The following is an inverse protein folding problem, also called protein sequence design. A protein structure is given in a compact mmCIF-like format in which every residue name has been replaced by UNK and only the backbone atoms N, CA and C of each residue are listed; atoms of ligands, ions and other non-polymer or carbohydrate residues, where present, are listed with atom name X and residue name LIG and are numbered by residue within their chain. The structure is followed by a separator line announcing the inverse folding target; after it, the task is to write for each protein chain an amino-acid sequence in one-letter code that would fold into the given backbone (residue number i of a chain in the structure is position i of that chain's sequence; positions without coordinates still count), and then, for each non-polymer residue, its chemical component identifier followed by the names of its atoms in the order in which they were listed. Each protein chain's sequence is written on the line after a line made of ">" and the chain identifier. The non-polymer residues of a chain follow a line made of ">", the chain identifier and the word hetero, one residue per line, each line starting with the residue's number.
data_IF_233551856674
#
_entry.id   IF_233551856674
#
_cell.length_a   1.000
_cell.length_b   1.000
_cell.length_c   1.000
_cell.angle_alpha   90.00
_cell.angle_beta   90.00
_cell.angle_gamma   90.00
#
_symmetry.space_group_name_H-M   'P 1'
#
loop_
_entity.id
_entity.type
_entity.pdbx_description
1 polymer ?
#
# COMPACT_ATOMS: atom_id res chain seq x y z
N UNK A 1 -11.69 9.86 -28.48
CA UNK A 1 -12.74 8.48 -27.72
C UNK A 1 -13.48 9.41 -26.48
N UNK A 2 -12.37 9.35 -25.26
CA UNK A 2 -13.72 10.44 -23.93
C UNK A 2 -13.79 11.64 -24.46
N UNK A 3 -13.92 12.51 -25.01
CA UNK A 3 -15.07 13.62 -25.47
C UNK A 3 -16.41 12.96 -25.89
N UNK A 4 -16.13 12.35 -26.91
CA UNK A 4 -17.12 11.84 -28.02
C UNK A 4 -18.28 10.68 -27.72
N UNK A 5 -17.24 9.92 -26.85
CA UNK A 5 -18.29 8.41 -26.49
C UNK A 5 -18.78 8.62 -24.89
N UNK A 6 -17.70 9.45 -23.92
CA UNK A 6 -18.09 9.14 -22.83
C UNK A 6 -18.60 11.20 -22.41
N UNK A 7 -18.93 11.39 -23.08
CA UNK A 7 -19.40 13.05 -23.01
C UNK A 7 -20.72 13.19 -22.12
N UNK A 8 -21.52 11.83 -21.85
CA UNK A 8 -23.05 12.01 -21.16
C UNK A 8 -22.38 12.17 -19.45
N UNK A 9 -21.26 11.67 -18.79
CA UNK A 9 -20.38 12.02 -18.07
C UNK A 9 -20.69 13.65 -17.48
N UNK A 10 -20.41 14.30 -18.52
CA UNK A 10 -20.40 15.49 -17.79
C UNK A 10 -21.98 16.68 -18.09
N UNK A 11 -22.87 15.64 -18.03
CA UNK A 11 -24.09 15.73 -17.58
C UNK A 11 -24.58 15.67 -16.30
N UNK A 12 -23.51 14.99 -15.50
CA UNK A 12 -23.47 14.25 -14.53
C UNK A 12 -22.65 14.83 -13.52
N UNK A 13 -23.05 16.28 -12.59
CA UNK A 13 -22.11 17.02 -11.77
C UNK A 13 -21.59 16.46 -10.70
N UNK A 14 -22.09 15.32 -10.37
CA UNK A 14 -21.21 14.23 -9.24
C UNK A 14 -20.93 13.03 -9.49
N UNK A 15 -20.51 12.93 -10.76
CA UNK A 15 -19.27 12.11 -11.55
C UNK A 15 -18.12 12.86 -11.39
N UNK A 16 -17.04 11.76 -11.46
CA UNK A 16 -15.41 11.98 -11.35
C UNK A 16 -15.15 10.71 -12.25
N UNK A 17 -14.68 11.33 -13.49
CA UNK A 17 -14.25 10.41 -14.22
C UNK A 17 -12.10 10.26 -14.11
N UNK A 18 -11.71 9.28 -13.87
CA UNK A 18 -10.27 9.32 -13.74
C UNK A 18 -10.01 8.40 -14.95
N UNK A 19 -8.57 8.14 -15.37
CA UNK A 19 -8.02 7.17 -16.06
C UNK A 19 -6.48 6.94 -15.49
N UNK A 20 -6.00 6.27 -16.13
CA UNK A 20 -4.50 5.95 -16.26
C UNK A 20 -4.16 4.95 -17.10
N UNK A 21 -3.57 5.59 -18.45
CA UNK A 21 -3.35 4.60 -19.25
C UNK A 21 -4.41 4.25 -20.31
N UNK A 22 -4.86 3.12 -19.57
CA UNK A 22 -6.14 1.96 -20.08
C UNK A 22 -7.03 1.64 -19.46
N UNK A 23 -6.87 2.06 -17.89
CA UNK A 23 -7.59 2.01 -16.89
C UNK A 23 -8.48 2.89 -16.52
N UNK A 24 -9.89 3.00 -16.27
CA UNK A 24 -10.78 3.90 -16.15
C UNK A 24 -11.50 4.00 -14.66
N UNK A 25 -12.13 4.42 -14.12
CA UNK A 25 -12.40 4.53 -12.92
C UNK A 25 -13.31 5.75 -12.82
N UNK A 26 -14.87 5.16 -13.03
CA UNK A 26 -15.94 5.77 -12.50
C UNK A 26 -16.58 5.97 -10.94
N UNK A 27 -16.71 7.35 -10.58
CA UNK A 27 -16.97 7.45 -9.23
C UNK A 27 -18.51 8.36 -9.71
N UNK A 28 -19.45 7.79 -9.41
CA UNK A 28 -20.81 8.68 -9.44
C UNK A 28 -22.07 8.16 -8.27
N UNK A 29 -22.92 8.97 -7.49
CA UNK A 29 -23.92 8.28 -7.23
C UNK A 29 -25.33 8.12 -8.10
N UNK A 30 -25.04 8.26 -9.51
CA UNK A 30 -26.13 8.43 -10.34
C UNK A 30 -25.96 7.26 -11.27
N UNK A 31 -27.18 6.05 -10.88
CA UNK A 31 -27.22 4.86 -11.79
C UNK A 31 -27.44 5.22 -12.80
N UNK A 32 -28.09 6.05 -13.65
CA UNK A 32 -27.95 5.85 -15.12
C UNK A 32 -26.79 6.21 -15.92
N UNK A 33 -25.59 7.16 -15.17
CA UNK A 33 -24.34 7.70 -15.32
C UNK A 33 -23.03 6.17 -15.46
N UNK A 34 -23.42 5.02 -13.82
CA UNK A 34 -23.26 3.91 -14.14
C UNK A 34 -23.54 3.21 -15.54
N UNK A 35 -24.81 2.56 -15.49
CA UNK A 35 -25.44 2.09 -16.61
C UNK A 35 -24.76 2.65 -17.98
N UNK A 36 -24.73 3.67 -17.89
CA UNK A 36 -24.20 3.80 -19.44
C UNK A 36 -23.16 3.98 -20.04
N UNK A 37 -22.07 4.18 -18.53
CA UNK A 37 -20.71 3.46 -18.61
C UNK A 37 -20.27 2.34 -18.88
N UNK A 38 -20.85 1.37 -18.00
CA UNK A 38 -20.79 0.07 -18.30
C UNK A 38 -21.02 -0.82 -19.50
N UNK A 39 -22.32 0.04 -20.52
CA UNK A 39 -22.50 0.23 -21.86
C UNK A 39 -21.66 0.14 -22.60
N UNK A 40 -20.81 1.68 -22.44
CA UNK A 40 -19.57 1.96 -23.29
C UNK A 40 -18.56 1.06 -22.97
N UNK A 41 -18.07 0.46 -21.70
CA UNK A 41 -17.09 -0.71 -21.22
C UNK A 41 -17.55 -1.79 -22.49
N UNK A 42 -18.39 -2.38 -22.37
CA UNK A 42 -18.66 -3.24 -23.05
C UNK A 42 -18.94 -3.38 -24.67
N UNK A 43 -19.21 -2.14 -25.53
CA UNK A 43 -18.96 -1.80 -26.74
C UNK A 43 -17.69 -1.57 -26.81
N UNK A 44 -17.13 -0.81 -26.27
CA UNK A 44 -15.45 -0.56 -26.18
C UNK A 44 -15.59 0.78 -27.02
N UNK A 45 -14.64 1.25 -27.82
CA UNK A 45 -14.54 2.51 -28.99
C UNK A 45 -13.91 1.95 -29.96
N UNK A 46 -14.85 1.21 -30.91
CA UNK A 46 -14.46 0.54 -32.35
C UNK A 46 -13.84 1.25 -33.57
N UNK A 47 -14.32 2.86 -33.66
CA UNK A 47 -14.06 3.56 -34.10
C UNK A 47 -12.24 4.16 -33.71
N UNK A 48 -12.00 4.02 -32.63
CA UNK A 48 -10.78 4.00 -31.74
C UNK A 48 -9.90 2.87 -31.23
N UNK A 49 -10.22 1.99 -32.09
CA UNK A 49 -9.57 0.50 -32.18
C UNK A 49 -9.32 0.14 -30.70
N UNK A 50 -10.49 0.59 -30.17
CA UNK A 50 -10.32 0.06 -28.57
C UNK A 50 -11.17 -0.57 -27.86
N UNK A 51 -10.75 -1.42 -27.05
CA UNK A 51 -11.86 -2.52 -26.24
C UNK A 51 -11.04 -3.13 -25.61
N UNK A 52 -12.05 -2.87 -24.12
CA UNK A 52 -12.19 -3.59 -22.60
C UNK A 52 -12.38 -4.98 -22.73
N UNK A 53 -11.52 -5.25 -21.27
CA UNK A 53 -11.99 -6.63 -21.14
C UNK A 53 -13.29 -6.49 -20.50
N UNK A 54 -14.39 -6.53 -20.27
CA UNK A 54 -15.67 -6.47 -19.88
C UNK A 54 -15.27 -7.83 -17.95
N UNK A 55 -14.69 -8.92 -18.81
CA UNK A 55 -14.39 -9.96 -17.11
C UNK A 55 -13.25 -9.37 -16.74
N UNK A 56 -12.59 -8.47 -16.87
CA UNK A 56 -11.37 -7.65 -15.91
C UNK A 56 -12.34 -6.14 -15.18
N UNK A 57 -13.18 -6.02 -15.32
CA UNK A 57 -14.58 -5.16 -15.27
C UNK A 57 -15.16 -4.84 -14.13
N UNK A 58 -15.14 -4.03 -13.19
CA UNK A 58 -15.76 -4.42 -11.54
C UNK A 58 -16.73 -3.28 -11.74
N UNK A 59 -17.64 -3.46 -10.63
CA UNK A 59 -18.72 -2.39 -10.28
C UNK A 59 -18.65 -2.96 -8.77
N UNK A 60 -19.18 -1.57 -7.74
CA UNK A 60 -19.45 -2.39 -6.78
C UNK A 60 -21.07 -2.23 -6.59
N UNK A 61 -21.85 -2.09 -7.56
CA UNK A 61 -23.20 -2.92 -7.23
C UNK A 61 -23.63 -3.59 -9.00
N UNK A 62 -24.40 -4.10 -8.71
CA UNK A 62 -24.94 -4.88 -9.88
C UNK A 62 -25.38 -4.46 -10.99
N UNK A 63 -24.95 -4.26 -12.28
CA UNK A 63 -24.97 -4.16 -13.71
C UNK A 63 -26.52 -4.65 -14.24
N UNK A 64 -27.90 -4.46 -14.24
CA UNK A 64 -28.28 -5.35 -15.00
C UNK A 64 -28.26 -5.24 -16.67
N UNK A 65 -27.90 -4.42 -17.06
CA UNK A 65 -27.84 -4.67 -18.17
C UNK A 65 -26.38 -5.18 -19.03
N UNK A 66 -25.33 -5.77 -17.83
CA UNK A 66 -24.48 -6.05 -18.26
C UNK A 66 -23.79 -7.33 -17.05
N UNK A 67 -24.08 -8.45 -17.18
CA UNK A 67 -23.52 -9.48 -16.50
C UNK A 67 -22.25 -10.14 -16.60
N UNK A 68 -21.29 -9.63 -17.58
CA UNK A 68 -20.17 -9.64 -17.59
C UNK A 68 -19.14 -9.05 -16.53
N UNK A 69 -19.56 -7.29 -16.47
CA UNK A 69 -18.98 -6.84 -15.25
C UNK A 69 -18.92 -7.52 -14.15
N UNK A 70 -18.11 -7.86 -12.95
CA UNK A 70 -18.18 -8.28 -11.80
C UNK A 70 -18.47 -7.32 -10.83
N UNK A 71 -19.59 -8.07 -9.98
CA UNK A 71 -19.85 -7.57 -9.05
C UNK A 71 -18.61 -7.45 -7.67
N UNK A 72 -17.88 -6.34 -7.35
CA UNK A 72 -16.69 -6.36 -6.36
C UNK A 72 -18.07 -6.34 -5.12
N UNK A 73 -17.52 -7.02 -4.37
CA UNK A 73 -18.20 -7.70 -2.84
C UNK A 73 -17.19 -6.91 -1.37
N UNK A 74 -15.94 -6.45 -2.01
CA UNK A 74 -15.04 -5.92 -0.92
C UNK A 74 -15.48 -5.00 -0.89
N UNK A 75 -15.50 -4.63 0.38
CA UNK A 75 -15.51 -2.85 0.73
C UNK A 75 -14.51 -2.12 0.35
N UNK A 76 -13.19 -2.58 0.02
CA UNK A 76 -12.50 -1.52 -0.56
C UNK A 76 -12.25 -2.38 -2.09
N UNK A 77 -12.63 -0.71 -2.99
CA UNK A 77 -12.70 -1.42 -4.67
C UNK A 77 -10.89 -1.26 -5.02
N UNK A 78 -10.36 -1.95 -5.98
CA UNK A 78 -9.04 -1.68 -6.54
C UNK A 78 -9.34 -0.77 -7.75
N UNK A 79 -8.16 0.33 -8.11
CA UNK A 79 -7.68 0.45 -9.01
C UNK A 79 -6.37 1.14 -9.14
N UNK A 80 -5.57 0.88 -10.16
CA UNK A 80 -4.13 0.97 -10.37
C UNK A 80 -3.21 0.90 -9.25
N UNK A 81 -3.05 0.01 -8.58
CA UNK A 81 -2.89 -0.58 -7.48
C UNK A 81 -3.05 0.20 -6.19
N UNK A 82 -4.43 1.13 -6.03
CA UNK A 82 -4.58 1.69 -4.83
C UNK A 82 -6.02 1.17 -4.69
N UNK A 83 -6.73 1.29 -3.26
CA UNK A 83 -8.10 0.35 -2.94
C UNK A 83 -8.93 1.60 -2.18
N UNK A 84 -9.92 2.09 -2.59
CA UNK A 84 -10.66 3.04 -2.27
C UNK A 84 -12.07 2.29 -1.31
N UNK A 85 -12.17 2.86 -0.19
CA UNK A 85 -13.45 2.88 0.23
C UNK A 85 -14.54 3.07 0.22
N UNK A 86 -16.04 1.72 -0.24
CA UNK A 86 -16.83 2.39 -0.70
C UNK A 86 -17.37 3.99 -0.22
N UNK A 87 -17.76 3.95 1.20
CA UNK A 87 -18.24 4.70 1.60
C UNK A 87 -18.07 5.79 2.23
N UNK A 88 -16.39 5.73 2.39
CA UNK A 88 -15.92 7.14 2.83
C UNK A 88 -14.90 7.72 1.98
N UNK A 89 -14.58 7.03 0.77
CA UNK A 89 -13.57 7.43 -0.59
C UNK A 89 -11.98 7.05 0.43
N UNK A 90 -11.83 6.91 1.72
CA UNK A 90 -10.53 7.17 2.14
C UNK A 90 -9.93 5.74 1.49
N UNK A 91 -8.64 6.27 0.65
CA UNK A 91 -7.33 5.57 -0.28
C UNK A 91 -6.88 4.82 0.65
N UNK A 92 -6.26 3.41 0.56
CA UNK A 92 -5.03 2.56 0.83
C UNK A 92 -4.67 1.83 -0.42
N UNK A 93 -3.01 1.96 0.09
CA UNK A 93 -2.12 1.15 -0.96
C UNK A 93 -2.59 -0.41 -1.29
N UNK A 94 -2.35 -0.76 -2.48
CA UNK A 94 -3.06 -2.39 -2.94
C UNK A 94 -1.52 -3.08 -2.71
N UNK A 95 -1.78 -3.67 -1.69
CA UNK A 95 -0.48 -4.74 -1.60
C UNK A 95 -0.29 -6.16 -1.92
N UNK A 96 -2.02 -6.99 -2.51
CA UNK A 96 -2.66 -8.29 -3.28
C UNK A 96 -1.23 -8.79 -3.94
N UNK A 97 -0.79 -7.42 -4.89
CA UNK A 97 0.27 -8.44 -6.00
C UNK A 97 1.68 -8.67 -4.71
N UNK A 98 1.98 -8.47 -3.62
CA UNK A 98 2.60 -9.63 -3.32
C UNK A 98 2.54 -10.75 -2.33
N UNK A 99 1.04 -11.04 -2.24
CA UNK A 99 0.36 -11.99 -1.48
C UNK A 99 0.83 -13.50 -2.02
N UNK A 100 0.59 -14.00 -3.72
CA UNK A 100 1.24 -14.60 -4.17
C UNK A 100 2.59 -14.86 -4.87
N UNK A 101 3.30 -14.26 -4.66
CA UNK A 101 4.81 -13.99 -5.10
C UNK A 101 5.55 -13.56 -3.69
N UNK A 102 6.78 -14.48 -4.01
CA UNK A 102 7.59 -14.88 -2.83
C UNK A 102 8.26 -13.35 -2.89
N UNK A 103 8.24 -12.59 -1.89
CA UNK A 103 9.40 -11.88 -1.85
C UNK A 103 10.88 -11.37 -2.13
N UNK A 104 11.13 -12.56 -2.31
CA UNK A 104 12.91 -12.61 -3.22
C UNK A 104 12.55 -12.65 -4.40
N UNK A 105 11.47 -13.32 -4.71
CA UNK A 105 11.57 -12.91 -6.39
C UNK A 105 11.41 -11.75 -6.70
N UNK A 106 10.64 -10.40 -5.92
CA UNK A 106 10.84 -9.50 -6.32
C UNK A 106 11.61 -7.85 -5.99
N UNK A 107 13.41 -8.96 -5.67
CA UNK A 107 14.04 -7.97 -5.20
C UNK A 107 15.39 -8.54 -5.97
N UNK A 108 16.08 -7.37 -6.12
CA UNK A 108 17.45 -7.38 -6.13
C UNK A 108 18.48 -7.05 -5.77
N UNK A 109 18.96 -8.43 -5.28
CA UNK A 109 20.06 -8.59 -4.02
C UNK A 109 21.52 -8.12 -4.41
N UNK A 110 22.18 -7.15 -4.17
CA UNK A 110 23.64 -6.91 -4.09
C UNK A 110 24.13 -7.78 -2.61
N UNK A 111 25.04 -8.95 -2.87
CA UNK A 111 25.23 -9.88 -1.78
C UNK A 111 26.75 -9.15 -0.68
N UNK A 112 26.86 -7.69 -0.95
CA UNK A 112 27.92 -7.08 -0.46
C UNK A 112 27.32 -5.54 -0.62
N UNK A 113 26.29 -5.03 0.13
CA UNK A 113 25.71 -4.45 0.59
C UNK A 113 26.54 -3.50 1.54
N UNK A 114 26.49 -2.13 1.49
CA UNK A 114 26.91 -1.00 2.63
C UNK A 114 25.65 -0.62 3.53
N UNK A 115 25.43 0.07 4.37
CA UNK A 115 24.43 0.13 5.53
C UNK A 115 23.98 1.74 4.20
N UNK A 116 24.60 2.12 3.79
CA UNK A 116 24.08 3.11 2.91
C UNK A 116 22.65 2.59 1.92
N UNK A 117 23.36 1.29 1.12
CA UNK A 117 22.25 0.21 0.81
C UNK A 117 20.75 -0.12 1.13
N UNK A 118 21.55 -0.76 2.25
CA UNK A 118 19.52 -1.05 3.04
C UNK A 118 19.48 0.03 3.74
N UNK A 119 20.11 0.70 3.97
CA UNK A 119 18.76 2.50 4.19
C UNK A 119 18.10 2.95 3.32
N UNK A 120 19.00 3.13 1.70
CA UNK A 120 18.44 3.60 0.55
C UNK A 120 17.15 2.72 -0.25
N UNK A 121 17.60 1.41 0.62
CA UNK A 121 16.75 0.34 -0.52
C UNK A 121 14.94 0.34 0.60
N UNK A 122 15.13 0.12 1.56
CA UNK A 122 14.33 0.66 2.37
C UNK A 122 13.30 1.84 2.26
N UNK A 123 14.16 2.85 2.19
CA UNK A 123 13.42 4.52 1.78
C UNK A 123 13.05 4.63 0.96
N UNK A 124 13.19 3.44 -0.03
CA UNK A 124 12.94 4.07 -1.39
C UNK A 124 11.19 3.54 -2.01
N UNK A 125 11.20 1.89 -0.82
CA UNK A 125 10.27 1.02 -0.69
C UNK A 125 9.23 1.84 -0.03
N UNK A 126 9.55 2.56 1.17
CA UNK A 126 8.67 3.67 1.82
C UNK A 126 8.08 4.68 0.61
N UNK A 127 9.16 5.62 -0.02
CA UNK A 127 8.56 6.89 -0.48
C UNK A 127 7.69 6.63 -1.73
N UNK A 128 7.92 5.12 -2.33
CA UNK A 128 7.39 4.74 -3.53
C UNK A 128 5.75 4.57 -2.89
N UNK A 129 5.65 4.63 -1.32
CA UNK A 129 3.91 4.20 -0.64
C UNK A 129 3.34 5.58 0.37
N UNK A 130 4.16 6.88 -0.07
CA UNK A 130 4.15 7.84 0.02
C UNK A 130 3.61 8.83 -0.76
N UNK A 131 2.59 8.31 -1.47
CA UNK A 131 2.14 9.49 -2.63
C UNK A 131 0.73 10.01 -1.46
N UNK A 132 0.79 11.21 -2.21
CA UNK A 132 -0.03 12.23 -1.86
C UNK A 132 -1.39 11.64 -0.86
N UNK A 133 -2.01 11.59 -2.09
CA UNK A 133 -3.51 10.69 -2.13
C UNK A 133 -3.46 9.44 -1.12
N UNK A 134 -2.49 9.28 -0.54
CA UNK A 134 -2.34 7.93 0.79
C UNK A 134 -1.60 8.93 2.00
N UNK A 135 -1.49 10.16 2.24
CA UNK A 135 -1.22 10.71 3.59
C UNK A 135 -1.53 11.80 3.63
N UNK A 136 -2.32 12.38 2.59
CA UNK A 136 -3.03 13.76 2.99
C UNK A 136 -4.32 13.57 4.20
N UNK A 137 -4.11 14.77 5.51
CA UNK A 137 -5.25 14.35 5.84
C UNK A 137 -6.37 14.67 5.20
N UNK A 138 -6.61 15.72 4.53
CA UNK A 138 -7.59 16.40 3.58
C UNK A 138 -8.95 15.40 3.02
N UNK A 139 -7.92 14.43 2.36
CA UNK A 139 -8.70 12.91 1.80
C UNK A 139 -9.00 11.64 2.69
N UNK A 140 -8.16 11.57 3.36
CA UNK A 140 -7.97 10.65 4.51
C UNK A 140 -8.31 10.55 5.94
N UNK A 141 -9.34 9.98 6.30
CA UNK A 141 -9.39 10.13 7.84
C UNK A 141 -8.27 9.76 8.55
N UNK A 142 -8.06 9.82 9.61
CA UNK A 142 -6.93 9.81 11.02
C UNK A 142 -6.42 8.23 10.94
N UNK A 143 -7.51 7.30 10.84
CA UNK A 143 -7.22 5.77 10.79
C UNK A 143 -6.63 5.33 9.93
N UNK A 144 -7.12 6.10 8.56
CA UNK A 144 -6.58 5.33 7.15
C UNK A 144 -4.83 5.82 7.15
N UNK A 145 -4.89 7.42 7.41
CA UNK A 145 -3.02 7.59 7.42
C UNK A 145 -2.49 6.90 8.53
N UNK A 146 -2.81 6.43 9.52
CA UNK A 146 -2.43 5.66 10.20
C UNK A 146 -1.95 3.75 9.32
N UNK A 147 -3.39 3.17 9.22
CA UNK A 147 -3.13 2.19 8.25
C UNK A 147 -1.96 2.12 7.35
N UNK A 148 -1.79 3.09 6.31
CA UNK A 148 -1.52 3.75 5.20
C UNK A 148 0.41 3.83 5.85
N UNK A 149 0.39 4.30 6.57
CA UNK A 149 1.98 4.23 7.49
C UNK A 149 2.33 3.31 8.38
N UNK A 150 1.66 2.49 8.40
CA UNK A 150 2.07 1.15 9.10
C UNK A 150 2.14 -0.03 7.55
N UNK A 151 1.36 -0.08 6.88
CA UNK A 151 1.75 -1.16 5.40
C UNK A 151 2.61 -0.48 4.89
N UNK A 152 3.50 1.00 4.85
CA UNK A 152 4.32 1.04 4.05
C UNK A 152 5.39 0.69 4.86
N UNK A 153 5.08 0.72 6.05
CA UNK A 153 6.75 0.48 6.80
C UNK A 153 6.50 -1.05 7.17
N UNK A 154 5.71 -1.71 6.82
CA UNK A 154 5.49 -3.08 6.44
C UNK A 154 6.02 -3.91 5.62
N UNK A 155 5.75 -3.15 4.35
CA UNK A 155 6.49 -3.62 3.51
C UNK A 155 7.97 -3.21 3.24
N UNK A 156 8.49 -2.22 3.99
CA UNK A 156 9.97 -2.07 3.82
C UNK A 156 10.67 -2.67 5.00
N UNK A 157 9.75 -3.19 6.26
CA UNK A 157 10.59 -4.39 7.05
C UNK A 157 10.86 -5.50 6.38
N UNK A 158 9.76 -6.07 5.95
CA UNK A 158 9.42 -7.07 5.20
C UNK A 158 10.88 -7.24 3.83
N UNK A 159 10.76 -6.37 3.08
CA UNK A 159 12.42 -6.45 1.89
C UNK A 159 13.81 -6.46 3.03
N UNK A 160 13.99 -5.46 3.60
CA UNK A 160 14.86 -5.44 4.33
C UNK A 160 15.55 -6.82 4.97
N UNK A 161 14.08 -7.16 5.88
CA UNK A 161 14.35 -8.76 6.34
C UNK A 161 14.50 -9.75 5.45
N UNK A 162 14.35 -9.82 4.20
CA UNK A 162 14.45 -10.62 3.26
C UNK A 162 15.76 -10.95 2.59
N UNK A 163 16.12 -8.92 2.48
CA UNK A 163 17.66 -8.55 1.63
C UNK A 163 18.59 -9.27 2.88
N UNK A 164 18.55 -9.24 3.95
CA UNK A 164 19.13 -9.42 5.27
C UNK A 164 19.88 -10.68 5.14
N UNK A 165 17.93 -11.80 4.75
CA UNK A 165 18.67 -12.98 5.07
C UNK A 165 19.20 -13.55 3.78
N UNK A 166 18.97 -13.01 2.50
CA UNK A 166 19.76 -13.06 1.51
C UNK A 166 21.55 -13.04 1.51
N UNK A 167 21.76 -12.10 2.09
CA UNK A 167 22.91 -11.73 2.07
C UNK A 167 23.86 -12.82 3.68
N UNK A 168 22.86 -12.62 4.77
CA UNK A 168 23.20 -13.56 5.61
C UNK A 168 23.83 -15.00 5.28
N UNK A 169 22.57 -15.98 4.25
CA UNK A 169 22.91 -17.15 3.64
C UNK A 169 24.05 -17.02 2.61
N UNK A 170 24.37 -16.30 2.24
CA UNK A 170 25.79 -15.60 0.80
C UNK A 170 26.78 -15.59 1.81
N UNK A 171 27.16 -14.64 3.12
CA UNK A 171 28.06 -14.57 3.97
C UNK A 171 28.16 -15.72 4.99
N UNK A 172 27.94 -17.27 4.36
CA UNK A 172 27.62 -18.29 5.49
C UNK A 172 27.34 -18.45 6.64
N UNK A 173 26.55 -17.71 6.79
CA UNK A 173 25.48 -17.20 8.18
C UNK A 173 26.37 -16.72 9.63
N UNK A 174 27.02 -15.61 8.96
CA UNK A 174 27.79 -15.03 9.80
C UNK A 174 26.87 -13.77 10.98
N UNK A 175 26.49 -13.78 11.91
CA UNK A 175 25.66 -12.68 12.78
C UNK A 175 26.09 -11.50 12.24
N UNK A 176 24.46 -10.74 11.96
CA UNK A 176 24.44 -9.48 11.65
C UNK A 176 24.35 -8.84 13.39
N UNK A 177 25.45 -7.87 13.24
CA UNK A 177 25.91 -6.86 14.87
C UNK A 177 24.49 -6.00 14.91
N UNK A 178 23.74 -6.09 15.83
CA UNK A 178 22.25 -5.84 16.20
C UNK A 178 22.72 -4.26 16.11
N UNK A 179 23.53 -3.71 16.61
CA UNK A 179 23.23 -2.61 16.74
C UNK A 179 23.52 -1.13 15.30
N UNK A 180 24.32 -2.31 14.36
CA UNK A 180 24.55 -1.68 13.04
C UNK A 180 23.43 -2.02 12.79
N UNK A 181 22.26 -2.93 12.51
CA UNK A 181 21.15 -2.99 11.91
C UNK A 181 19.50 -2.70 12.52
N UNK A 182 20.46 -1.82 14.07
CA UNK A 182 19.38 -0.63 14.51
C UNK A 182 19.85 0.56 13.91
N UNK A 183 21.12 1.01 14.10
CA UNK A 183 20.92 2.27 13.45
C UNK A 183 21.07 2.25 11.82
N UNK A 184 20.47 1.03 11.32
CA UNK A 184 19.80 1.21 9.69
C UNK A 184 18.39 1.67 10.06
N UNK A 185 18.02 0.78 10.68
CA UNK A 185 16.47 0.71 10.99
C UNK A 185 16.33 2.45 11.47
N UNK A 186 16.86 3.31 12.13
CA UNK A 186 17.31 4.35 12.66
C UNK A 186 17.05 5.62 11.37
N UNK A 187 17.97 5.33 10.45
CA UNK A 187 18.35 5.72 9.84
C UNK A 187 17.26 6.10 8.51
N UNK A 188 16.20 4.64 8.12
CA UNK A 188 15.20 5.05 7.58
C UNK A 188 14.04 5.89 7.91
N UNK A 189 14.07 5.58 9.11
CA UNK A 189 13.14 6.30 10.09
C UNK A 189 13.36 7.95 9.99
N UNK A 190 14.39 8.43 10.16
CA UNK A 190 14.59 9.41 9.95
C UNK A 190 15.20 10.35 8.65
N UNK A 191 14.65 9.37 7.83
CA UNK A 191 14.76 9.68 6.54
C UNK A 191 13.64 9.58 5.60
N UNK A 192 12.53 8.98 6.32
CA UNK A 192 11.30 8.99 5.40
C UNK A 192 10.08 10.15 6.88
N UNK A 193 9.97 10.19 7.36
CA UNK A 193 9.55 10.30 8.66
C UNK A 193 8.91 12.12 8.40
N UNK A 194 8.20 12.76 7.61
CA UNK A 194 7.78 14.36 7.63
C UNK A 194 7.05 14.39 8.28
N UNK A 195 7.24 15.43 9.00
CA UNK A 195 6.69 15.71 10.15
C UNK A 195 5.38 16.75 9.62
N UNK A 196 5.72 17.10 8.64
CA UNK A 196 4.47 18.65 7.92
C UNK A 196 3.42 17.34 7.75
N UNK A 197 3.47 16.21 7.15
CA UNK A 197 2.80 15.19 6.80
C UNK A 197 1.69 14.58 8.38
N UNK A 198 3.05 13.90 9.25
CA UNK A 198 2.38 13.56 10.52
C UNK A 198 1.09 14.05 11.29
N UNK A 199 0.39 13.14 11.17
CA UNK A 199 -0.86 13.56 12.25
C UNK A 199 -0.86 13.47 13.52
N UNK A 200 0.09 12.28 14.19
CA UNK A 200 0.54 11.89 15.61
C UNK A 200 1.99 11.21 15.40
N UNK A 201 3.20 12.02 16.10
CA UNK A 201 4.53 11.26 15.65
C UNK A 201 4.64 10.97 16.26
N UNK A 202 4.21 10.46 17.69
CA UNK A 202 4.21 9.30 18.87
C UNK A 202 3.69 8.16 18.05
N UNK A 203 2.35 7.85 17.72
CA UNK A 203 1.79 7.15 16.94
C UNK A 203 2.80 6.61 15.75
N UNK A 204 2.74 7.43 14.88
CA UNK A 204 3.77 6.99 13.45
C UNK A 204 5.19 6.38 13.94
N UNK A 205 5.84 6.70 14.53
CA UNK A 205 7.43 6.08 15.15
C UNK A 205 6.45 4.88 15.57
N UNK A 206 5.52 4.50 16.95
CA UNK A 206 5.44 3.32 17.33
C UNK A 206 4.81 1.95 16.28
N UNK A 207 4.29 2.76 14.86
CA UNK A 207 3.60 2.23 14.42
C UNK A 207 4.92 1.45 13.39
N UNK A 208 6.09 2.64 12.80
CA UNK A 208 7.08 1.88 12.59
C UNK A 208 8.36 1.11 12.91
N UNK A 209 7.83 1.58 14.36
CA UNK A 209 8.70 0.32 15.19
C UNK A 209 7.98 -1.08 14.88
N UNK A 210 6.40 -1.32 15.53
CA UNK A 210 5.77 -2.56 15.03
C UNK A 210 6.57 -3.11 13.76
N UNK A 211 6.07 -2.29 12.59
CA UNK A 211 6.28 -2.88 11.42
C UNK A 211 7.61 -4.13 11.71
N UNK A 212 8.61 -3.21 11.58
CA UNK A 212 9.80 -4.14 11.55
C UNK A 212 10.38 -5.09 12.95
N UNK A 213 9.65 -4.67 13.99
CA UNK A 213 10.02 -6.08 15.66
C UNK A 213 8.74 -7.07 15.02
N UNK A 214 7.89 -6.92 14.15
CA UNK A 214 6.60 -8.29 14.01
C UNK A 214 7.63 -8.93 12.40
N UNK A 215 8.18 -8.10 11.81
CA UNK A 215 8.68 -8.53 11.12
C UNK A 215 10.15 -9.30 10.94
N UNK A 216 10.71 -9.10 11.79
CA UNK A 216 12.34 -9.79 12.70
C UNK A 216 11.48 -10.84 13.21
N UNK A 217 10.67 -10.11 14.07
CA UNK A 217 10.18 -11.74 14.93
C UNK A 217 9.95 -13.18 14.00
N UNK A 218 9.65 -13.12 12.99
CA UNK A 218 9.78 -14.44 11.40
C UNK A 218 11.25 -14.82 11.40
N UNK A 219 12.10 -14.06 11.77
CA UNK A 219 13.51 -14.92 11.72
C UNK A 219 14.46 -14.75 12.91
N UNK A 220 14.47 -14.94 14.01
CA UNK A 220 14.66 -14.49 15.61
C UNK A 220 15.96 -14.91 15.70
N UNK A 221 16.73 -16.35 14.48
CA UNK A 221 18.27 -16.14 14.25
C UNK A 221 18.81 -15.17 14.33
N UNK A 222 18.29 -14.15 13.11
CA UNK A 222 18.77 -13.09 12.57
C UNK A 222 19.02 -12.12 13.50
N UNK A 223 17.60 -11.45 13.93
CA UNK A 223 17.29 -10.40 14.39
C UNK A 223 17.13 -10.03 16.28
N UNK A 224 17.10 -11.16 16.64
CA UNK A 224 17.03 -11.11 17.87
C UNK A 224 17.04 -10.29 18.71
N UNK A 225 18.48 -9.69 18.73
CA UNK A 225 19.37 -8.64 19.03
C UNK A 225 18.94 -6.84 18.69
N UNK A 226 18.43 -6.82 17.45
CA UNK A 226 17.89 -5.55 17.36
C UNK A 226 16.75 -5.85 17.22
N UNK A 227 16.21 -6.85 17.79
CA UNK A 227 13.82 -6.92 18.15
C UNK A 227 14.28 -6.25 19.29
N UNK A 228 15.32 -6.40 20.24
CA UNK A 228 15.34 -6.45 21.87
C UNK A 228 15.73 -4.62 21.98
N UNK A 229 16.22 -4.02 20.92
CA UNK A 229 16.62 -3.19 21.05
C UNK A 229 15.13 -1.94 20.08
N UNK A 230 14.75 -2.43 19.41
CA UNK A 230 13.72 -1.72 18.88
C UNK A 230 12.23 -1.93 19.86
N UNK A 231 12.35 -2.72 20.68
CA UNK A 231 11.00 -2.84 22.01
C UNK A 231 11.72 -1.74 22.87
N UNK A 232 12.73 -1.90 23.11
CA UNK A 232 13.36 -0.71 23.93
C UNK A 232 13.06 0.81 23.89
N UNK A 233 13.08 1.07 22.27
CA UNK A 233 12.03 2.46 21.93
C UNK A 233 11.23 2.60 21.57
N UNK A 234 9.83 1.28 21.58
CA UNK A 234 8.80 1.01 21.63
C UNK A 234 7.94 1.46 22.98
N UNK A 235 8.80 0.59 23.83
CA UNK A 235 8.43 1.08 25.32
C UNK A 235 8.29 2.75 25.58
N UNK A 236 8.66 3.64 25.25
CA UNK A 236 9.06 4.50 25.11
C UNK A 236 7.91 5.50 24.48
N UNK A 237 7.33 4.66 23.48
CA UNK A 237 6.09 5.19 23.31
C UNK A 237 5.08 5.67 23.78
N UNK A 238 4.12 6.72 24.05
CA UNK A 238 3.38 7.18 25.21
C UNK A 238 2.11 6.60 25.10
N UNK A 239 1.60 6.18 23.67
CA UNK A 239 0.19 5.38 23.42
C UNK A 239 0.06 4.30 22.69
N UNK A 240 1.45 3.56 23.37
CA UNK A 240 1.67 2.35 22.93
C UNK A 240 0.79 0.87 23.24
N UNK A 241 0.03 0.82 23.45
CA UNK A 241 -0.87 -0.08 24.38
C UNK A 241 -2.33 -0.29 23.14
N UNK A 242 -2.31 0.81 22.49
CA UNK A 242 -3.15 1.00 21.30
C UNK A 242 -3.29 1.06 20.04
N UNK A 243 -1.68 0.68 19.57
CA UNK A 243 -1.01 0.51 18.32
C UNK A 243 -1.51 -1.22 18.13
N UNK A 244 -1.36 -1.99 19.10
CA UNK A 244 -1.90 -3.78 18.70
C UNK A 244 -3.22 -3.95 17.91
N UNK A 245 -4.40 -2.95 18.76
CA UNK A 245 -5.36 -3.06 18.78
C UNK A 245 -5.62 -2.63 17.10
N UNK A 246 -5.21 -1.44 16.86
CA UNK A 246 -5.47 -0.65 15.73
C UNK A 246 -5.27 -1.92 14.65
N UNK A 247 -3.50 -2.20 14.62
CA UNK A 247 -2.81 -3.09 13.76
C UNK A 247 -4.34 -4.49 13.58
N UNK A 248 -4.60 -4.92 14.55
CA UNK A 248 -5.39 -6.25 14.67
C UNK A 248 -6.46 -6.02 14.13
N UNK A 249 -7.31 -4.50 13.76
CA UNK A 249 -9.07 -4.18 13.51
C UNK A 249 -8.39 -3.96 11.65
N UNK A 250 -7.46 -4.24 11.24
CA UNK A 250 -7.18 -3.68 9.64
C UNK A 250 -7.38 -4.93 9.02
N UNK A 251 -7.39 -5.40 7.59
CA UNK A 251 -6.97 -6.07 7.30
C UNK A 251 -5.81 -6.41 6.92
N UNK A 252 -5.41 -7.52 6.58
CA UNK A 252 -3.89 -8.28 6.51
C UNK A 252 -3.38 -7.80 5.36
N UNK A 253 -2.29 -6.80 4.83
CA UNK A 253 -2.02 -6.90 3.66
C UNK A 253 -1.51 -8.17 3.14
N UNK A 254 -1.24 -9.14 3.58
CA UNK A 254 -0.33 -10.53 2.70
C UNK A 254 1.09 -10.24 2.44
N UNK A 255 1.81 -9.09 3.59
CA UNK A 255 3.32 -9.44 3.59
C UNK A 255 3.91 -9.83 4.75
#
# INVERSE_FOLDING_TARGET
>A
MERQHLSFIESDPEALLLRYVDDFLLITPNQRTIDAFATFVSNGAKDFGCEFNAQKSMSTARIESNDLITVCEAQEFPWCGYLFHRDTLDVFSDYTRYADTGMSDLLTVNYTPTAFDLVHKATQAIKLKQQLILIDPSYNCTNTLFRNAYERYLLAAVKLSVYCKEVWIADGKVPINPTYLYNVVKQIYDKTYDKSKSVDVDMERGLFLCAFIITFQRCPQLFSGVIDLLNNDFLKIKNRHRIPHMISSWPDPGL
#
